data_IF_679456616687
#
_entry.id   IF_679456616687
#
_cell.length_a   1.000
_cell.length_b   1.000
_cell.length_c   1.000
_cell.angle_alpha   90.00
_cell.angle_beta   90.00
_cell.angle_gamma   90.00
#
_symmetry.space_group_name_H-M   'P 1'
#
loop_
_entity.id
_entity.type
_entity.pdbx_description
1 polymer ?
#
# COMPACT_ATOMS: atom_id res chain seq x y z
N UNK A 1 -4.77 3.02 -1.46
CA UNK A 1 -3.56 1.45 -1.03
C UNK A 1 -4.69 0.59 -0.55
N UNK A 2 -3.72 -0.26 -1.55
CA UNK A 2 -4.09 -1.59 -1.56
C UNK A 2 -3.72 -2.49 -0.45
N UNK A 3 -4.16 -3.37 0.62
CA UNK A 3 -3.54 -4.23 1.62
C UNK A 3 -3.98 -5.34 1.63
N UNK A 4 -2.84 -6.30 1.01
CA UNK A 4 -2.94 -7.69 0.24
C UNK A 4 -2.78 -8.73 1.27
N UNK A 5 -3.72 -9.45 1.77
CA UNK A 5 -3.56 -10.19 2.74
C UNK A 5 -3.04 -9.93 4.51
N UNK A 6 -3.20 -8.50 4.77
CA UNK A 6 -2.69 -8.43 5.82
C UNK A 6 -4.01 -8.94 7.72
N UNK A 7 -3.36 -10.46 7.91
CA UNK A 7 -3.73 -11.07 8.65
C UNK A 7 -3.94 -10.48 10.19
N UNK A 8 -2.43 -9.59 10.34
CA UNK A 8 -2.59 -9.12 11.67
C UNK A 8 -3.21 -7.76 11.93
N UNK A 9 -4.55 -7.46 12.83
CA UNK A 9 -5.46 -6.68 12.83
C UNK A 9 -4.43 -5.11 13.41
N UNK A 10 -3.50 -5.20 14.29
CA UNK A 10 -2.43 -4.37 14.70
C UNK A 10 -1.75 -3.32 13.17
N UNK A 11 -1.31 -4.16 12.43
CA UNK A 11 -0.84 -3.85 11.06
C UNK A 11 -2.13 -2.87 10.25
N UNK A 12 -2.83 -3.82 10.20
CA UNK A 12 -4.21 -3.17 9.25
C UNK A 12 -4.31 -2.03 10.09
N UNK A 13 -4.86 -1.76 11.72
CA UNK A 13 -5.29 0.07 12.18
C UNK A 13 -4.06 0.12 12.10
N UNK A 14 -2.60 -0.02 12.25
CA UNK A 14 -1.34 1.37 11.92
C UNK A 14 -1.25 1.75 10.42
N UNK A 15 -1.81 1.06 9.64
CA UNK A 15 -1.61 0.94 7.82
C UNK A 15 -3.03 2.61 8.00
N UNK A 16 -4.07 1.93 8.05
CA UNK A 16 -4.97 3.01 8.35
C UNK A 16 -4.84 4.56 9.40
N UNK A 17 -4.43 4.77 10.31
CA UNK A 17 -3.65 5.55 10.94
C UNK A 17 -2.65 6.33 10.29
N UNK A 18 -1.64 5.42 9.10
CA UNK A 18 -0.72 6.39 8.61
C UNK A 18 -1.67 6.96 7.17
N UNK A 19 -2.66 6.09 6.56
CA UNK A 19 -3.05 6.53 5.71
C UNK A 19 -3.59 8.01 5.87
N UNK A 20 -4.74 8.07 6.71
CA UNK A 20 -5.58 9.33 7.39
C UNK A 20 -4.32 10.19 7.45
N UNK A 21 -3.30 10.34 8.11
CA UNK A 21 -2.66 11.40 8.45
C UNK A 21 -1.86 11.73 7.60
N UNK A 22 -1.56 11.02 5.91
CA UNK A 22 -0.81 11.06 5.21
C UNK A 22 -1.33 11.52 3.76
N UNK A 23 -2.56 11.14 4.12
CA UNK A 23 -3.35 11.65 2.78
C UNK A 23 -3.48 11.00 1.83
N UNK A 24 -4.02 10.00 2.53
CA UNK A 24 -4.59 8.88 1.27
C UNK A 24 -5.61 8.73 0.99
N UNK A 25 -6.58 8.69 -0.34
CA UNK A 25 -8.02 9.19 -0.51
C UNK A 25 -8.66 8.06 0.17
N UNK A 26 -8.50 6.45 -0.29
CA UNK A 26 -8.74 5.38 -0.01
C UNK A 26 -7.83 4.03 0.27
N UNK A 27 -8.48 3.03 0.89
CA UNK A 27 -7.80 1.56 0.69
C UNK A 27 -9.19 0.96 0.71
N UNK A 28 -8.11 0.17 -0.02
CA UNK A 28 -8.58 -1.77 -0.90
C UNK A 28 -8.14 -2.82 0.13
N UNK A 29 -9.00 -3.85 0.61
CA UNK A 29 -8.18 -4.78 1.44
C UNK A 29 -9.33 -5.89 0.44
N UNK A 30 -7.96 -6.56 0.33
CA UNK A 30 -8.18 -8.26 -0.45
C UNK A 30 -9.11 -9.21 0.84
N UNK A 31 -9.45 -10.24 -0.02
CA UNK A 31 -10.56 -10.96 0.60
C UNK A 31 -9.89 -11.93 1.92
N UNK A 32 -8.60 -11.99 1.93
CA UNK A 32 -7.99 -12.27 3.01
C UNK A 32 -7.75 -11.44 4.31
N UNK A 33 -7.66 -10.16 3.72
CA UNK A 33 -7.54 -9.37 4.66
C UNK A 33 -7.61 -9.55 5.81
N UNK A 34 -7.06 -9.00 7.39
CA UNK A 34 -7.98 -8.72 8.52
C UNK A 34 -8.93 -7.78 8.19
N UNK A 35 -10.05 -7.77 8.99
CA UNK A 35 -11.21 -7.14 9.56
C UNK A 35 -10.81 -5.57 10.10
N UNK A 36 -10.53 -4.48 9.33
CA UNK A 36 -10.44 -3.09 10.05
C UNK A 36 -11.61 -2.57 10.86
N UNK A 37 -12.67 -3.26 10.95
CA UNK A 37 -13.79 -3.19 12.21
C UNK A 37 -13.40 -3.78 12.81
N UNK A 38 -12.89 -4.60 13.42
CA UNK A 38 -12.23 -5.57 14.35
C UNK A 38 -11.85 -4.65 15.45
N UNK A 39 -11.90 -5.27 16.65
CA UNK A 39 -11.91 -4.19 17.91
C UNK A 39 -10.36 -3.48 17.89
N UNK A 40 -9.37 -4.73 17.51
CA UNK A 40 -8.30 -4.11 18.01
C UNK A 40 -7.78 -3.44 16.67
N UNK A 41 -8.01 -3.35 15.18
CA UNK A 41 -7.98 -2.42 14.13
C UNK A 41 -8.33 -0.92 14.72
N UNK A 42 -9.60 -0.91 15.31
CA UNK A 42 -10.46 0.33 15.73
C UNK A 42 -9.35 1.04 16.71
N UNK A 43 -9.06 0.07 17.58
CA UNK A 43 -8.10 0.81 18.73
C UNK A 43 -6.75 1.41 18.36
N UNK A 44 -6.22 0.60 17.60
CA UNK A 44 -4.90 0.92 16.93
C UNK A 44 -4.56 1.87 15.87
N UNK A 45 -5.92 2.10 15.43
CA UNK A 45 -6.13 3.33 13.69
C UNK A 45 -6.42 3.87 14.59
N UNK A 46 -6.83 4.53 15.73
CA UNK A 46 -7.41 5.36 16.95
C UNK A 46 -8.43 6.42 15.59
N UNK A 47 -9.18 5.33 15.68
CA UNK A 47 -10.51 5.92 14.71
C UNK A 47 -10.46 6.03 13.19
N UNK A 48 -9.25 6.03 12.76
CA UNK A 48 -8.61 6.50 11.26
C UNK A 48 -9.62 5.25 10.06
N UNK A 49 -10.13 4.54 10.92
CA UNK A 49 -10.90 3.27 9.98
C UNK A 49 -12.20 3.41 9.54
N UNK A 50 -12.39 4.88 10.10
CA UNK A 50 -13.68 5.60 10.04
C UNK A 50 -13.95 6.79 9.44
N UNK A 51 -12.52 7.30 8.96
CA UNK A 51 -12.04 8.56 8.72
C UNK A 51 -11.58 8.48 6.71
N UNK A 52 -11.21 7.15 6.62
CA UNK A 52 -10.36 7.05 5.31
C UNK A 52 -11.44 5.73 4.68
N UNK A 53 -12.14 6.38 3.46
CA UNK A 53 -13.09 5.79 2.80
C UNK A 53 -11.97 3.81 2.39
N UNK A 54 -13.13 2.89 2.67
CA UNK A 54 -12.23 1.87 2.30
C UNK A 54 -13.62 0.95 2.36
N UNK A 55 -12.82 -0.12 1.33
CA UNK A 55 -13.79 -1.48 0.94
C UNK A 55 -12.82 -2.75 0.79
N UNK A 56 -13.88 -3.82 1.23
CA UNK A 56 -13.03 -5.00 0.54
C UNK A 56 -13.34 -5.61 -0.68
N UNK A 57 -12.68 -6.18 -1.49
CA UNK A 57 -12.63 -6.53 -2.62
C UNK A 57 -12.58 -7.68 -3.07
N UNK A 58 -13.46 -8.37 -3.83
CA UNK A 58 -14.26 -9.73 -4.07
C UNK A 58 -13.20 -10.65 -4.02
N UNK A 59 -12.39 -10.35 -5.36
CA UNK A 59 -11.17 -10.79 -5.95
C UNK A 59 -9.83 -9.66 -5.93
N UNK A 60 -8.81 -10.83 -5.84
CA UNK A 60 -7.64 -10.54 -5.92
C UNK A 60 -6.31 -11.32 -7.06
N UNK A 61 -5.77 -10.88 -7.55
CA UNK A 61 -5.65 -9.16 -8.41
C UNK A 61 -6.67 -9.08 -9.23
N UNK A 62 -6.92 -7.51 -8.97
CA UNK A 62 -7.89 -6.71 -9.82
C UNK A 62 -7.34 -5.49 -10.25
N UNK A 63 -5.95 -5.57 -10.96
CA UNK A 63 -5.51 -4.82 -11.52
C UNK A 63 -5.74 -4.08 -12.56
N UNK A 64 -6.90 -5.34 -13.52
CA UNK A 64 -7.67 -4.76 -14.64
C UNK A 64 -8.60 -2.91 -14.07
N UNK A 65 -9.31 -3.72 -13.22
CA UNK A 65 -10.43 -2.92 -12.69
C UNK A 65 -9.56 -1.23 -12.55
N UNK A 66 -8.44 -1.44 -11.57
CA UNK A 66 -8.08 -0.17 -11.52
C UNK A 66 -7.22 0.53 -12.46
N UNK A 67 -6.62 -0.15 -13.48
CA UNK A 67 -6.35 0.70 -14.87
C UNK A 67 -7.53 1.19 -15.46
N UNK A 68 -8.74 0.66 -15.88
CA UNK A 68 -9.67 1.14 -15.99
C UNK A 68 -9.86 2.22 -15.50
N UNK A 69 -9.70 2.47 -14.24
CA UNK A 69 -10.10 3.92 -13.19
C UNK A 69 -9.16 4.96 -13.62
N UNK A 70 -8.37 4.25 -14.29
CA UNK A 70 -6.95 4.95 -14.09
C UNK A 70 -5.83 5.34 -13.35
N UNK A 71 -5.67 4.17 -12.49
CA UNK A 71 -4.35 3.81 -11.65
C UNK A 71 -3.56 3.47 -12.55
N UNK A 72 -1.93 3.94 -11.88
CA UNK A 72 -1.29 2.95 -12.27
C UNK A 72 -1.20 2.53 -10.82
N UNK A 73 -0.53 1.02 -10.86
CA UNK A 73 0.07 0.12 -10.05
C UNK A 73 1.11 0.08 -9.59
N UNK A 74 1.27 0.30 -8.20
CA UNK A 74 2.82 -0.32 -7.89
C UNK A 74 2.66 -1.07 -6.43
N UNK A 75 3.87 -2.16 -6.58
CA UNK A 75 3.95 -2.90 -5.96
C UNK A 75 5.06 -2.86 -4.91
N UNK A 76 4.98 -2.81 -3.28
CA UNK A 76 5.76 -2.37 -2.73
C UNK A 76 6.51 -3.62 -2.14
N UNK A 77 7.67 -4.27 -2.98
CA UNK A 77 8.26 -5.50 -2.25
C UNK A 77 9.64 -5.08 -2.78
N UNK A 78 10.63 -5.99 -2.04
CA UNK A 78 12.12 -6.23 -2.91
C UNK A 78 12.17 -7.24 -3.96
N UNK A 79 13.00 -6.79 -4.69
CA UNK A 79 13.02 -7.37 -5.94
C UNK A 79 14.42 -6.41 -6.83
N UNK A 80 15.46 -7.68 -7.42
CA UNK A 80 16.48 -7.01 -7.85
C UNK A 80 16.23 -5.79 -8.97
N UNK A 81 14.67 -5.79 -9.66
CA UNK A 81 14.25 -5.04 -10.77
C UNK A 81 13.68 -4.05 -10.11
N UNK A 82 13.63 -3.80 -8.78
CA UNK A 82 12.29 -2.78 -8.33
C UNK A 82 13.26 -1.35 -8.29
N UNK A 83 12.12 0.03 -8.97
CA UNK A 83 12.66 1.34 -8.70
C UNK A 83 12.86 1.68 -7.40
N UNK A 84 13.65 2.33 -6.88
CA UNK A 84 13.51 3.04 -5.88
C UNK A 84 12.41 3.88 -5.29
N UNK A 85 11.67 4.04 -4.16
CA UNK A 85 10.90 4.45 -3.90
C UNK A 85 11.25 6.40 -4.48
N UNK A 86 12.13 6.72 -4.19
CA UNK A 86 12.66 8.44 -4.18
C UNK A 86 12.48 8.18 -5.83
N UNK A 87 13.02 7.48 -7.10
CA UNK A 87 12.87 7.57 -8.21
C UNK A 87 11.90 7.58 -8.54
N UNK A 88 10.57 6.79 -7.86
CA UNK A 88 9.44 6.41 -8.41
C UNK A 88 8.38 7.31 -8.43
N UNK A 89 8.44 8.12 -6.45
CA UNK A 89 7.94 9.05 -6.33
C UNK A 89 8.46 10.08 -7.56
N UNK A 90 9.29 10.38 -7.98
CA UNK A 90 10.09 11.58 -8.49
C UNK A 90 9.26 11.09 -10.24
N UNK A 91 9.05 10.39 -10.34
CA UNK A 91 8.56 9.71 -12.23
C UNK A 91 7.21 10.55 -12.44
N UNK A 92 7.28 10.96 -13.84
CA UNK A 92 5.97 11.51 -14.22
C UNK A 92 4.50 10.66 -13.75
N UNK A 93 4.82 9.21 -13.60
CA UNK A 93 3.61 8.54 -13.18
C UNK A 93 3.03 8.99 -11.67
N UNK A 94 4.10 9.50 -10.62
CA UNK A 94 3.47 10.64 -9.97
C UNK A 94 3.60 11.53 -9.59
N UNK A 95 4.22 12.40 -10.30
CA UNK A 95 3.95 13.92 -10.70
C UNK A 95 3.12 14.52 -11.63
N UNK A 96 2.94 13.91 -12.72
CA UNK A 96 1.47 14.19 -13.49
C UNK A 96 0.46 14.77 -12.36
N UNK A 97 -0.01 16.21 -13.31
CA UNK A 97 -1.32 16.43 -12.58
C UNK A 97 -2.31 15.58 -12.45
N UNK A 98 -2.68 14.16 -13.19
CA UNK A 98 -3.85 13.80 -13.00
C UNK A 98 -3.32 12.38 -12.73
N UNK A 99 -2.32 12.38 -12.11
CA UNK A 99 -1.59 11.29 -11.59
C UNK A 99 -2.55 10.58 -10.29
N UNK A 100 -2.53 9.35 -10.66
CA UNK A 100 -3.37 8.49 -9.67
C UNK A 100 -2.41 7.24 -9.59
N UNK A 101 -2.42 6.75 -8.88
CA UNK A 101 -1.54 5.12 -7.57
C UNK A 101 -2.39 4.83 -6.91
N UNK A 102 -1.99 3.38 -7.41
CA UNK A 102 -2.48 2.10 -6.35
C UNK A 102 -1.11 1.88 -5.42
N UNK A 103 -0.95 2.02 -4.55
CA UNK A 103 0.28 1.04 -4.12
C UNK A 103 -0.38 0.14 -3.19
N UNK A 104 0.27 -1.43 -3.70
CA UNK A 104 0.07 -2.29 -3.08
C UNK A 104 0.96 -2.81 -1.92
N UNK A 105 0.63 -3.44 -1.23
CA UNK A 105 1.58 -3.89 0.39
C UNK A 105 1.24 -5.01 1.02
N UNK A 106 2.40 -5.79 0.80
CA UNK A 106 1.53 -7.25 1.36
C UNK A 106 2.34 -7.60 3.15
N UNK A 107 2.24 -9.04 3.23
CA UNK A 107 2.91 -9.22 4.33
C UNK A 107 4.24 -8.97 4.60
N UNK A 108 4.26 -9.16 5.96
CA UNK A 108 5.74 -9.38 6.49
C UNK A 108 5.98 -11.13 6.19
N UNK A 109 7.45 -11.47 5.99
CA UNK A 109 7.54 -12.70 5.40
C UNK A 109 7.47 -13.00 4.35
N UNK A 110 6.08 -13.60 3.75
CA UNK A 110 5.82 -13.75 2.48
C UNK A 110 5.96 -12.86 1.36
N UNK A 111 6.11 -11.40 1.84
CA UNK A 111 5.72 -10.56 1.08
C UNK A 111 4.15 -10.72 0.21
N UNK A 112 4.53 -9.86 -1.22
CA UNK A 112 3.05 -9.66 -2.06
C UNK A 112 3.33 -11.41 -2.74
N UNK A 113 1.88 -11.71 -3.07
CA UNK A 113 1.36 -12.47 -4.22
C UNK A 113 2.51 -13.01 -5.31
N UNK A 114 3.23 -13.75 -5.55
CA UNK A 114 3.15 -13.57 -7.40
C UNK A 114 2.95 -12.88 -8.56
N UNK A 115 1.49 -13.31 -8.34
CA UNK A 115 0.24 -13.02 -9.20
C UNK A 115 0.13 -11.53 -9.08
N UNK A 116 -0.03 -10.63 -7.62
CA UNK A 116 0.42 -9.37 -7.93
C UNK A 116 1.32 -8.49 -8.05
N UNK A 117 2.49 -9.01 -8.28
CA UNK A 117 4.10 -8.91 -8.50
C UNK A 117 4.30 -8.55 -10.13
N UNK A 118 3.09 -9.45 -10.38
CA UNK A 118 3.61 -9.84 -12.00
C UNK A 118 2.52 -9.29 -12.94
N UNK A 119 1.33 -8.64 -12.04
CA UNK A 119 0.32 -7.54 -12.20
C UNK A 119 0.45 -6.07 -12.38
N UNK A 120 1.35 -5.85 -11.60
CA UNK A 120 1.37 -4.18 -11.08
C UNK A 120 2.42 -3.98 -12.46
N UNK A 121 2.02 -2.58 -12.67
CA UNK A 121 2.89 -1.70 -13.84
C UNK A 121 4.65 -0.96 -13.46
N UNK A 122 4.56 -1.06 -12.24
CA UNK A 122 6.05 -1.17 -10.84
C UNK A 122 5.93 -1.90 -9.83
N UNK A 123 7.78 -2.46 -10.08
CA UNK A 123 7.62 -2.52 -8.75
C UNK A 123 9.04 -1.90 -7.44
N UNK A 124 8.24 -1.36 -6.46
CA UNK A 124 9.13 -0.47 -5.68
C UNK A 124 9.68 -0.83 -4.65
N UNK A 125 10.66 -0.67 -4.37
CA UNK A 125 11.52 -0.72 -3.03
C UNK A 125 11.95 0.45 -2.29
N UNK A 126 12.18 0.21 -1.07
CA UNK A 126 12.25 1.31 0.02
C UNK A 126 13.93 0.60 0.08
N UNK A 127 14.31 1.88 -0.18
CA UNK A 127 16.11 1.16 0.13
C UNK A 127 16.53 1.26 1.67
N UNK A 128 17.08 -0.16 1.62
CA UNK A 128 17.46 -0.62 3.07
C UNK A 128 19.50 -0.39 3.33
N UNK A 129 19.46 -0.23 4.58
CA UNK A 129 20.86 0.14 4.75
C UNK A 129 21.38 -0.95 5.79
N UNK A 130 22.76 -1.47 5.88
CA UNK A 130 23.07 -1.97 6.93
C UNK A 130 22.04 -3.58 7.15
N UNK A 131 22.10 -4.32 5.84
CA UNK A 131 21.90 -5.89 5.87
C UNK A 131 20.37 -6.23 6.08
N UNK A 132 19.75 -5.20 6.50
CA UNK A 132 18.03 -4.89 6.72
C UNK A 132 17.44 -5.30 5.61
N UNK A 133 16.63 -6.17 5.29
CA UNK A 133 15.99 -7.26 4.10
C UNK A 133 14.43 -6.67 3.92
N UNK A 134 14.21 -5.67 4.82
CA UNK A 134 12.47 -5.27 5.33
C UNK A 134 12.05 -4.21 6.36
N UNK A 135 11.27 -3.64 6.38
CA UNK A 135 10.21 -3.03 7.29
C UNK A 135 8.94 -3.42 7.72
N UNK A 136 8.84 -3.66 9.02
CA UNK A 136 7.45 -4.09 9.40
C UNK A 136 6.54 -3.15 7.97
N UNK A 137 5.36 -3.90 7.80
CA UNK A 137 4.39 -3.16 6.68
C UNK A 137 3.95 -1.81 7.22
N UNK A 138 3.64 -1.64 8.21
CA UNK A 138 3.30 -0.59 8.58
C UNK A 138 4.01 0.76 9.08
N UNK A 139 5.15 0.48 8.71
CA UNK A 139 6.13 1.23 9.31
C UNK A 139 6.63 1.36 7.40
N UNK A 140 6.96 0.86 6.83
CA UNK A 140 7.06 0.83 5.25
C UNK A 140 5.59 1.53 4.62
N UNK A 141 4.80 1.33 5.23
CA UNK A 141 3.43 2.21 4.53
C UNK A 141 3.62 3.39 4.96
N UNK A 142 4.00 3.51 5.98
CA UNK A 142 3.99 5.48 6.29
C UNK A 142 5.38 5.51 5.45
N UNK A 143 6.31 5.09 5.55
CA UNK A 143 7.60 5.81 4.89
C UNK A 143 6.33 5.87 3.12
N UNK A 144 6.04 4.74 2.60
CA UNK A 144 5.38 5.41 0.85
C UNK A 144 4.53 5.94 0.75
N UNK A 145 3.07 6.19 1.88
CA UNK A 145 2.39 7.35 1.59
C UNK A 145 3.07 8.71 2.13
N UNK A 146 4.36 8.81 3.20
CA UNK A 146 4.83 10.01 3.26
C UNK A 146 5.59 10.35 1.40
N UNK A 147 6.39 9.32 1.07
CA UNK A 147 6.61 10.23 -0.19
C UNK A 147 6.01 9.81 -1.66
N UNK A 148 4.68 9.40 -1.59
CA UNK A 148 3.71 9.60 -2.55
C UNK A 148 2.60 10.75 -1.94
N UNK A 149 2.81 11.56 -1.34
CA UNK A 149 1.72 12.38 -0.83
C UNK A 149 1.83 13.57 -1.82
N UNK A 150 0.54 14.23 -1.86
CA UNK A 150 0.40 14.79 -2.98
C UNK A 150 0.87 16.75 -2.14
N UNK A 151 1.55 16.81 -2.83
CA UNK A 151 2.56 18.33 -2.42
C UNK A 151 1.87 19.41 -3.07
N UNK A 152 0.68 19.72 -2.15
CA UNK A 152 0.28 21.02 -2.46
C UNK A 152 1.26 22.40 -2.55
#
# INVERSE_FOLDING_TARGET
>A
AVLEDLVDHTNVGAAFRSAAALGVDAILVTPRCADPLYRRSVRVSMGAVFQVPWTRITRWPAVDELHDAGFAVAALALSEDAVSLDDFAASPTCTAADSKVALVLGTEGDGLSRRALAAADRVVRIPMAGGVDSLNVAAAAAVAFWALRTRG
#
